data_IF_955087409491
#
_entry.id   IF_955087409491
#
_cell.length_a   1.000
_cell.length_b   1.000
_cell.length_c   1.000
_cell.angle_alpha   90.00
_cell.angle_beta   90.00
_cell.angle_gamma   90.00
#
_symmetry.space_group_name_H-M   'P 1'
#
loop_
_entity.id
_entity.type
_entity.pdbx_description
1 polymer ?
#
# COMPACT_ATOMS: atom_id res chain seq x y z
N UNK A 1 38.41 -7.24 -9.74
CA UNK A 1 37.37 -6.01 -10.02
C UNK A 1 36.01 -6.10 -9.03
N UNK A 2 36.32 -4.76 -8.19
CA UNK A 2 35.43 -4.91 -6.93
C UNK A 2 34.06 -4.10 -7.48
N UNK A 3 32.71 -4.48 -7.52
CA UNK A 3 31.77 -3.77 -7.91
C UNK A 3 31.48 -2.58 -6.69
N UNK A 4 30.91 -1.64 -7.00
CA UNK A 4 31.05 -0.45 -6.22
C UNK A 4 29.87 -0.90 -5.53
N UNK A 5 29.99 -0.82 -4.00
CA UNK A 5 28.76 -0.74 -3.45
C UNK A 5 27.82 0.39 -2.96
N UNK A 6 26.84 0.25 -3.44
CA UNK A 6 25.83 1.10 -3.56
C UNK A 6 25.75 1.75 -1.85
N UNK A 7 25.98 2.44 -1.80
CA UNK A 7 25.99 3.41 -0.76
C UNK A 7 24.51 3.90 -0.34
N UNK A 8 23.75 2.92 -0.08
CA UNK A 8 22.37 3.47 0.73
C UNK A 8 22.53 4.03 1.66
N UNK A 9 22.07 5.41 1.75
CA UNK A 9 22.37 6.52 2.32
C UNK A 9 21.72 5.54 3.72
N UNK A 10 22.31 6.54 4.64
CA UNK A 10 21.88 5.70 6.44
C UNK A 10 20.29 6.44 6.49
N UNK A 11 19.57 5.71 6.60
CA UNK A 11 17.97 5.72 6.78
C UNK A 11 18.08 6.51 8.39
N UNK A 12 17.56 7.87 8.26
CA UNK A 12 17.67 8.54 9.11
C UNK A 12 16.77 7.81 10.41
N UNK A 13 17.05 7.47 11.36
CA UNK A 13 16.15 6.93 12.47
C UNK A 13 15.01 7.48 12.08
N UNK A 14 14.22 7.53 11.35
CA UNK A 14 12.59 7.78 11.53
C UNK A 14 11.88 6.81 12.27
N UNK A 15 10.74 7.52 13.39
CA UNK A 15 10.30 6.85 14.45
C UNK A 15 9.01 5.62 13.62
N UNK A 16 8.98 4.86 14.03
CA UNK A 16 8.09 3.57 13.23
C UNK A 16 6.45 3.98 13.28
N UNK A 17 6.34 4.52 14.89
CA UNK A 17 4.87 5.07 15.00
C UNK A 17 4.68 6.31 14.19
N UNK A 18 5.11 7.22 13.95
CA UNK A 18 5.11 8.49 12.49
C UNK A 18 4.99 7.77 11.30
N UNK A 19 5.36 6.31 10.43
CA UNK A 19 5.74 5.92 9.65
C UNK A 19 4.28 4.94 9.32
N UNK A 20 3.71 4.59 10.67
CA UNK A 20 2.40 4.28 10.50
C UNK A 20 1.56 5.09 10.59
N UNK A 21 1.81 6.08 11.50
CA UNK A 21 0.72 7.11 11.33
C UNK A 21 0.41 7.86 10.08
N UNK A 22 1.80 8.07 9.19
CA UNK A 22 1.15 8.75 8.40
C UNK A 22 0.48 7.66 7.16
N UNK A 23 1.12 6.09 7.23
CA UNK A 23 0.12 5.12 6.23
C UNK A 23 -1.39 5.30 6.66
N UNK A 24 -1.49 5.11 7.85
CA UNK A 24 -2.79 5.16 8.58
C UNK A 24 -3.94 6.58 7.96
N UNK A 25 -3.05 7.46 8.07
CA UNK A 25 -3.79 9.45 7.76
C UNK A 25 -3.70 9.18 6.34
N UNK A 26 -2.61 8.53 5.78
CA UNK A 26 -2.73 9.14 3.94
C UNK A 26 -3.91 8.02 3.29
N UNK A 27 -4.07 6.49 3.66
CA UNK A 27 -5.09 5.70 3.88
C UNK A 27 -6.40 6.53 3.93
N UNK A 28 -6.80 7.14 4.83
CA UNK A 28 -7.83 7.71 5.82
C UNK A 28 -8.49 8.52 4.67
N UNK A 29 -7.41 9.28 4.49
CA UNK A 29 -7.84 11.39 3.56
C UNK A 29 -7.15 11.03 1.83
N UNK A 30 -6.42 10.14 1.49
CA UNK A 30 -6.40 9.60 -0.03
C UNK A 30 -6.37 8.62 -0.24
N UNK A 31 -6.44 7.63 0.32
CA UNK A 31 -6.32 5.96 -0.37
C UNK A 31 -5.09 5.78 -0.46
N UNK A 32 -3.96 6.45 0.28
CA UNK A 32 -2.58 6.45 0.00
C UNK A 32 -1.94 5.08 1.14
N UNK A 33 -2.29 4.48 1.71
CA UNK A 33 -1.14 3.61 3.13
C UNK A 33 0.17 3.64 2.78
N UNK A 34 0.88 3.35 1.15
CA UNK A 34 1.97 3.43 0.91
C UNK A 34 2.82 5.28 1.38
N UNK A 35 1.74 6.08 1.74
CA UNK A 35 3.00 7.50 1.61
C UNK A 35 4.27 7.24 3.25
N UNK A 36 3.46 6.07 4.16
CA UNK A 36 5.07 5.60 5.11
C UNK A 36 5.83 5.45 4.65
N UNK A 37 5.94 4.52 3.50
CA UNK A 37 7.40 3.95 2.26
C UNK A 37 8.17 5.71 2.10
N UNK A 38 7.15 6.53 1.47
CA UNK A 38 7.99 7.71 1.19
C UNK A 38 8.58 8.07 2.18
N UNK A 39 7.66 8.64 3.60
CA UNK A 39 8.51 9.06 4.51
C UNK A 39 9.82 8.54 5.51
N UNK A 40 10.02 7.01 5.05
CA UNK A 40 11.29 6.50 5.29
C UNK A 40 12.03 6.41 4.00
N UNK A 41 12.03 6.90 2.83
CA UNK A 41 12.85 7.64 2.10
C UNK A 41 12.92 6.08 1.38
N UNK A 42 11.97 4.99 1.06
CA UNK A 42 11.50 4.21 0.25
C UNK A 42 10.51 4.47 -1.30
N UNK A 43 11.21 5.78 -1.19
CA UNK A 43 10.27 6.55 -2.53
C UNK A 43 10.19 5.32 -3.72
N UNK A 44 10.82 4.87 -3.88
CA UNK A 44 10.46 3.69 -5.13
C UNK A 44 9.71 2.47 -5.01
N UNK A 45 9.75 2.22 -3.70
CA UNK A 45 8.71 1.01 -3.05
C UNK A 45 7.48 1.77 -2.63
N UNK A 46 7.58 3.04 -2.04
CA UNK A 46 6.24 3.89 -1.76
C UNK A 46 5.46 4.25 -3.27
N UNK A 47 6.24 4.53 -3.88
CA UNK A 47 5.31 5.14 -5.25
C UNK A 47 4.71 3.56 -6.01
N UNK A 48 5.65 2.09 -6.08
CA UNK A 48 4.63 1.13 -6.84
C UNK A 48 3.92 0.93 -6.09
N UNK A 49 3.72 0.56 -5.12
CA UNK A 49 2.80 0.40 -4.34
C UNK A 49 1.85 1.32 -3.88
N UNK A 50 1.68 2.55 -3.87
CA UNK A 50 1.06 3.61 -4.26
C UNK A 50 -0.21 3.36 -5.71
N UNK A 51 0.78 3.47 -7.00
CA UNK A 51 0.25 3.10 -8.32
C UNK A 51 -0.81 2.00 -8.06
N UNK A 52 0.52 1.22 -7.55
CA UNK A 52 -0.36 -0.75 -7.56
C UNK A 52 -1.80 -0.38 -6.61
N UNK A 53 -1.83 0.20 -5.87
CA UNK A 53 -3.22 0.28 -4.73
C UNK A 53 -4.42 1.05 -5.93
N UNK A 54 -3.49 2.39 -6.14
CA UNK A 54 -5.00 2.85 -7.00
C UNK A 54 -5.40 2.25 -8.02
N UNK A 55 -4.09 1.78 -9.09
CA UNK A 55 -4.87 0.83 -10.07
C UNK A 55 -5.91 -0.17 -9.77
N UNK A 56 -5.34 -0.93 -8.61
CA UNK A 56 -6.35 -2.30 -8.37
C UNK A 56 -7.34 -1.57 -7.89
N UNK A 57 -7.46 -1.03 -6.86
CA UNK A 57 -8.88 -0.29 -6.65
C UNK A 57 -9.91 0.40 -7.98
N UNK A 58 -9.49 1.05 -8.49
CA UNK A 58 -10.05 1.05 -9.89
C UNK A 58 -10.56 0.18 -10.87
N UNK A 59 -9.91 -0.64 -10.78
CA UNK A 59 -10.13 -2.29 -11.19
C UNK A 59 -11.60 -2.57 -10.69
N UNK A 60 -11.17 -2.88 -9.39
CA UNK A 60 -12.39 -3.54 -8.53
C UNK A 60 -13.64 -2.80 -8.29
N UNK A 61 -13.51 -1.45 -8.44
CA UNK A 61 -14.30 -0.61 -8.68
C UNK A 61 -15.07 -0.50 -10.30
N UNK A 62 -14.54 -0.71 -11.04
CA UNK A 62 -14.88 -1.05 -12.87
C UNK A 62 -15.24 -2.28 -12.63
N UNK A 63 -15.01 -3.58 -12.24
CA UNK A 63 -15.28 -4.87 -12.32
C UNK A 63 -16.87 -4.68 -11.39
N UNK A 64 -16.67 -4.37 -10.18
CA UNK A 64 -17.71 -4.31 -9.05
C UNK A 64 -19.15 -2.88 -10.21
N UNK A 65 -18.69 -1.98 -10.41
CA UNK A 65 -19.82 -1.37 -11.39
C UNK A 65 -20.38 -2.51 -12.75
N UNK A 66 -19.78 -3.03 -13.42
CA UNK A 66 -20.04 -3.78 -15.15
C UNK A 66 -20.96 -4.95 -14.46
N UNK A 67 -20.75 -6.13 -13.46
CA UNK A 67 -21.21 -6.81 -12.94
C UNK A 67 -22.48 -6.31 -11.80
N UNK A 68 -22.15 -5.70 -11.27
CA UNK A 68 -23.56 -4.59 -10.45
C UNK A 68 -25.13 -4.36 -12.14
N UNK A 69 -24.53 -3.75 -13.14
CA UNK A 69 -24.88 -3.16 -14.15
C UNK A 69 -25.83 -4.67 -14.51
N UNK A 70 -25.00 -5.73 -15.09
CA UNK A 70 -25.38 -6.95 -15.65
C UNK A 70 -26.31 -7.35 -15.54
N UNK A 71 -26.53 -7.86 -13.82
CA UNK A 71 -27.26 -8.53 -13.21
C UNK A 71 -28.31 -7.49 -12.20
N UNK A 72 -28.95 -6.47 -12.94
CA UNK A 72 -29.76 -6.04 -12.86
C UNK A 72 -30.02 -5.35 -11.25
N UNK A 73 -28.35 -4.80 -10.53
CA UNK A 73 -28.11 -4.74 -9.09
C UNK A 73 -27.57 -5.84 -8.43
N UNK A 74 -28.35 -7.15 -8.56
CA UNK A 74 -27.44 -8.18 -7.43
C UNK A 74 -26.09 -8.45 -7.35
N UNK A 75 -25.30 -8.24 -8.08
CA UNK A 75 -23.80 -7.91 -8.72
C UNK A 75 -22.92 -6.96 -7.34
N UNK A 76 -24.00 -5.83 -6.78
CA UNK A 76 -23.50 -4.83 -5.80
C UNK A 76 -23.32 -5.66 -4.38
N UNK A 77 -24.44 -6.54 -4.52
CA UNK A 77 -23.86 -7.26 -2.99
C UNK A 77 -22.44 -8.02 -2.64
N UNK A 78 -21.64 -8.25 -3.92
CA UNK A 78 -20.16 -8.99 -3.88
C UNK A 78 -19.17 -7.39 -4.12
N UNK A 79 -19.89 -6.25 -4.15
CA UNK A 79 -19.12 -5.25 -3.88
C UNK A 79 -18.67 -4.85 -2.17
N UNK A 80 -19.08 -5.30 -1.04
CA UNK A 80 -18.91 -5.38 0.28
C UNK A 80 -17.43 -6.36 0.17
N UNK A 81 -17.72 -7.49 -0.64
CA UNK A 81 -16.34 -8.22 -0.40
C UNK A 81 -15.19 -8.04 -1.87
N UNK A 82 -15.13 -6.89 -2.44
CA UNK A 82 -14.60 -6.53 -3.04
C UNK A 82 -13.46 -5.80 -2.40
N UNK A 83 -14.14 -4.82 -1.58
CA UNK A 83 -13.77 -3.71 -0.85
C UNK A 83 -13.22 -4.27 0.70
N UNK A 84 -14.00 -5.30 1.24
CA UNK A 84 -12.93 -5.99 2.40
C UNK A 84 -11.46 -6.27 2.06
N UNK A 85 -11.81 -7.30 0.66
CA UNK A 85 -10.22 -7.46 0.19
C UNK A 85 -9.18 -6.34 -0.17
N UNK A 86 -9.79 -5.08 -0.75
CA UNK A 86 -8.99 -4.04 -0.59
C UNK A 86 -8.40 -3.51 0.52
N UNK A 87 -9.04 -3.18 1.38
CA UNK A 87 -8.88 -3.13 3.01
C UNK A 87 -7.89 -3.92 3.50
N UNK A 88 -8.02 -5.36 3.43
CA UNK A 88 -7.10 -6.20 3.70
C UNK A 88 -5.30 -5.69 3.27
N UNK A 89 -5.66 -5.56 2.11
CA UNK A 89 -4.41 -5.02 1.61
C UNK A 89 -3.83 -3.69 2.06
N UNK A 90 -4.30 -2.89 2.12
CA UNK A 90 -4.45 -1.45 3.02
C UNK A 90 -3.15 -1.62 4.28
N UNK A 91 -3.99 -2.89 5.12
CA UNK A 91 -3.82 -3.58 6.10
C UNK A 91 -2.61 -3.79 6.24
N UNK A 92 -2.26 -4.73 5.46
CA UNK A 92 -1.17 -5.36 5.11
C UNK A 92 0.10 -4.48 4.55
N UNK A 93 -0.06 -3.39 3.64
CA UNK A 93 0.68 -2.23 3.57
C UNK A 93 1.27 -1.57 4.43
N UNK A 94 0.03 -1.16 5.48
CA UNK A 94 0.53 -0.60 7.15
C UNK A 94 1.31 -1.36 7.98
N UNK A 95 0.95 -2.50 7.68
CA UNK A 95 1.66 -3.59 8.96
C UNK A 95 3.08 -3.50 7.89
N UNK A 96 3.44 -3.47 7.11
CA UNK A 96 4.57 -4.13 6.98
C UNK A 96 5.52 -3.03 6.59
N UNK A 97 5.00 -1.30 6.43
CA UNK A 97 5.78 -0.44 6.96
C UNK A 97 6.10 -0.43 8.16
N UNK A 98 5.22 -0.69 9.04
CA UNK A 98 5.01 -0.54 10.65
C UNK A 98 6.43 -1.79 11.11
N UNK A 99 6.54 -2.77 10.29
CA UNK A 99 7.84 -3.85 10.22
C UNK A 99 8.77 -3.29 9.96
N UNK A 100 8.97 -2.87 8.25
CA UNK A 100 10.21 -2.21 7.99
C UNK A 100 10.88 -1.21 8.57
N UNK A 101 10.26 -0.36 9.31
CA UNK A 101 10.40 0.82 10.12
C UNK A 101 10.96 0.36 11.79
N UNK A 102 10.62 -0.87 11.88
CA UNK A 102 11.55 -1.36 13.43
C UNK A 102 12.52 -1.93 12.71
N UNK A 103 13.16 -2.02 11.37
CA UNK A 103 13.97 -2.90 10.58
C UNK A 103 13.86 -4.26 10.44
N UNK A 104 12.65 -4.82 10.97
CA UNK A 104 12.24 -6.10 10.91
C UNK A 104 12.23 -6.33 9.15
N UNK A 105 12.08 -7.92 8.76
CA UNK A 105 12.04 -8.27 7.34
C UNK A 105 10.55 -8.15 7.12
N UNK A 106 10.18 -7.10 6.12
CA UNK A 106 9.03 -7.00 5.59
C UNK A 106 8.57 -8.14 4.76
N UNK A 107 7.25 -8.54 4.63
CA UNK A 107 6.04 -9.07 4.30
C UNK A 107 5.73 -8.75 2.99
N UNK A 108 5.86 -7.93 2.60
CA UNK A 108 5.69 -7.34 1.22
C UNK A 108 7.42 -7.38 0.16
N UNK A 109 7.19 -8.21 -0.96
CA UNK A 109 8.13 -7.96 -1.77
C UNK A 109 8.90 -6.60 -1.92
N UNK A 110 10.01 -6.63 -1.84
CA UNK A 110 10.91 -5.17 -2.30
C UNK A 110 11.48 -5.20 -3.88
N UNK A 111 11.04 -4.48 -4.30
CA UNK A 111 11.31 -4.20 -5.72
C UNK A 111 12.53 -3.24 -5.99
#
# INVERSE_FOLDING_TARGET
MASPSKTSAPASAKDPAIAALISVVGLLILGAPALGYIYMGQMKKGLIYLLGTWVLSAVFIAIGFIIGLATMGIGFLCLPLLLLLLLALDIAIVWDVYKTSKGEKGILPNF
#
